data_IF_644618852657
#
_entry.id   IF_644618852657
#
_cell.length_a   1.000
_cell.length_b   1.000
_cell.length_c   1.000
_cell.angle_alpha   90.00
_cell.angle_beta   90.00
_cell.angle_gamma   90.00
#
_symmetry.space_group_name_H-M   'P 1'
#
loop_
_entity.id
_entity.type
_entity.pdbx_description
1 polymer ?
#
# COMPACT_ATOMS: atom_id res chain seq x y z
N UNK A 1 -31.64 -11.99 -23.67
CA UNK A 1 -30.05 -12.27 -23.18
C UNK A 1 -30.65 -13.85 -23.83
N UNK A 2 -29.35 -14.22 -24.00
CA UNK A 2 -29.01 -16.05 -24.48
C UNK A 2 -28.02 -16.46 -23.02
N UNK A 3 -29.23 -16.82 -21.84
CA UNK A 3 -29.11 -18.06 -20.44
C UNK A 3 -27.73 -17.50 -20.45
N UNK A 4 -26.58 -17.79 -20.64
CA UNK A 4 -25.21 -17.86 -20.26
C UNK A 4 -24.09 -16.70 -20.96
N UNK A 5 -24.29 -16.19 -21.78
CA UNK A 5 -23.72 -14.87 -22.54
C UNK A 5 -24.27 -14.37 -23.42
N UNK A 6 -23.36 -13.20 -24.16
CA UNK A 6 -24.03 -12.04 -24.67
C UNK A 6 -23.31 -12.25 -26.36
N UNK A 7 -23.94 -11.36 -27.13
CA UNK A 7 -23.86 -11.36 -28.50
C UNK A 7 -22.94 -10.03 -28.16
N UNK A 8 -21.45 -10.40 -28.61
CA UNK A 8 -20.79 -8.99 -29.02
C UNK A 8 -21.29 -7.96 -30.39
N UNK A 9 -21.04 -6.53 -30.36
CA UNK A 9 -21.13 -5.93 -31.70
C UNK A 9 -20.08 -6.48 -32.72
N UNK A 10 -19.62 -7.05 -32.53
CA UNK A 10 -19.03 -8.29 -33.99
C UNK A 10 -19.77 -9.35 -34.16
N UNK A 11 -20.97 -9.51 -33.65
CA UNK A 11 -21.64 -10.47 -33.85
C UNK A 11 -21.62 -12.09 -33.73
N UNK A 12 -20.42 -11.79 -32.52
CA UNK A 12 -19.93 -12.93 -31.95
C UNK A 12 -20.39 -13.43 -30.77
N UNK A 13 -20.56 -14.26 -30.74
CA UNK A 13 -21.56 -14.85 -28.96
C UNK A 13 -20.62 -15.19 -28.01
N UNK A 14 -20.39 -14.58 -26.97
CA UNK A 14 -19.27 -14.47 -25.96
C UNK A 14 -20.06 -15.30 -24.73
N UNK A 15 -19.96 -16.86 -24.30
CA UNK A 15 -20.11 -17.34 -23.14
C UNK A 15 -19.50 -16.83 -21.65
N UNK A 16 -20.37 -16.48 -20.34
CA UNK A 16 -19.84 -16.15 -19.27
C UNK A 16 -19.76 -17.48 -18.51
N UNK A 17 -18.32 -17.95 -17.60
CA UNK A 17 -18.27 -18.30 -16.87
C UNK A 17 -18.58 -18.11 -15.40
N UNK A 18 -18.96 -19.12 -14.44
CA UNK A 18 -18.52 -18.98 -13.07
C UNK A 18 -16.74 -18.94 -12.80
N UNK A 19 -15.98 -19.16 -12.03
CA UNK A 19 -14.99 -19.62 -11.77
C UNK A 19 -14.73 -20.73 -11.75
N UNK A 20 -15.81 -21.78 -10.95
CA UNK A 20 -15.78 -22.90 -10.69
C UNK A 20 -16.43 -23.71 -11.93
N UNK A 21 -17.16 -23.20 -12.76
CA UNK A 21 -17.75 -23.94 -13.85
C UNK A 21 -16.75 -24.02 -14.92
N UNK A 22 -15.78 -22.26 -15.01
CA UNK A 22 -14.68 -22.48 -15.62
C UNK A 22 -13.57 -23.76 -15.73
N UNK A 23 -13.33 -23.63 -14.49
CA UNK A 23 -12.45 -24.80 -13.75
C UNK A 23 -12.78 -25.91 -14.61
N UNK A 24 -14.05 -26.67 -14.04
CA UNK A 24 -14.51 -27.74 -14.51
C UNK A 24 -14.41 -28.24 -16.00
N UNK A 25 -14.71 -26.73 -16.73
CA UNK A 25 -14.19 -26.91 -18.54
C UNK A 25 -13.01 -27.07 -18.54
N UNK A 26 -12.04 -26.74 -17.89
CA UNK A 26 -10.72 -26.60 -18.49
C UNK A 26 -10.36 -27.86 -17.81
N UNK A 27 -10.74 -28.15 -16.79
CA UNK A 27 -9.81 -30.06 -16.40
C UNK A 27 -10.74 -31.00 -17.12
N UNK A 28 -11.69 -31.06 -17.94
CA UNK A 28 -12.45 -31.60 -18.64
C UNK A 28 -12.02 -31.97 -19.46
N UNK A 29 -11.76 -30.70 -20.75
CA UNK A 29 -11.11 -30.34 -21.66
C UNK A 29 -9.64 -30.65 -21.96
N UNK A 30 -8.75 -30.62 -21.33
CA UNK A 30 -7.40 -30.24 -21.16
C UNK A 30 -6.94 -31.84 -20.08
N UNK A 31 -7.69 -32.37 -19.73
CA UNK A 31 -8.19 -33.57 -18.75
C UNK A 31 -6.74 -33.61 -17.42
N UNK A 32 -6.61 -32.15 -17.37
CA UNK A 32 -5.99 -32.12 -16.46
C UNK A 32 -6.64 -31.74 -14.68
N UNK A 33 -6.22 -31.22 -13.82
CA UNK A 33 -6.18 -30.60 -12.41
C UNK A 33 -5.58 -29.26 -12.40
N UNK A 34 -6.57 -27.76 -13.00
CA UNK A 34 -5.84 -26.75 -13.09
C UNK A 34 -6.06 -26.01 -11.56
N UNK A 35 -4.82 -25.69 -11.34
CA UNK A 35 -5.00 -24.66 -10.24
C UNK A 35 -5.78 -23.05 -10.21
N UNK A 36 -6.25 -22.95 -10.00
CA UNK A 36 -6.93 -21.66 -9.71
C UNK A 36 -6.15 -21.14 -8.59
N UNK A 37 -5.43 -19.33 -9.55
CA UNK A 37 -4.64 -18.33 -9.08
C UNK A 37 -5.30 -16.78 -8.82
N UNK A 38 -6.48 -16.77 -10.10
CA UNK A 38 -7.32 -15.38 -9.22
C UNK A 38 -7.98 -15.85 -10.12
N UNK A 39 -9.23 -14.28 -10.25
CA UNK A 39 -10.58 -14.49 -10.77
C UNK A 39 -10.28 -14.73 -12.67
N UNK A 40 -10.20 -15.79 -12.90
CA UNK A 40 -10.31 -16.20 -14.70
C UNK A 40 -9.11 -16.56 -14.94
N UNK A 41 -7.76 -16.79 -13.88
CA UNK A 41 -6.67 -17.36 -14.52
C UNK A 41 -6.21 -18.78 -13.55
N UNK A 42 -6.15 -19.51 -14.43
CA UNK A 42 -5.85 -20.87 -14.41
C UNK A 42 -3.83 -21.20 -14.46
N UNK A 43 -3.50 -21.86 -13.72
CA UNK A 43 -2.26 -22.64 -14.18
C UNK A 43 -2.62 -23.78 -14.04
N UNK A 44 -2.04 -24.66 -15.26
CA UNK A 44 -2.39 -25.48 -15.66
C UNK A 44 -0.73 -26.47 -16.02
N UNK A 45 -0.30 -27.75 -15.38
CA UNK A 45 1.51 -28.28 -15.09
C UNK A 45 0.91 -29.38 -15.97
N UNK A 46 1.87 -29.81 -16.31
CA UNK A 46 2.07 -30.92 -17.25
C UNK A 46 2.16 -32.58 -16.13
N UNK A 47 3.37 -31.91 -15.42
CA UNK A 47 3.51 -32.59 -14.40
C UNK A 47 3.42 -32.52 -13.23
N UNK A 48 2.26 -33.60 -12.37
CA UNK A 48 1.58 -33.59 -11.19
C UNK A 48 2.52 -32.89 -9.75
N UNK A 49 4.06 -33.50 -10.22
CA UNK A 49 5.06 -33.41 -8.88
C UNK A 49 4.98 -31.66 -9.38
N UNK A 50 5.30 -31.04 -10.79
CA UNK A 50 5.51 -29.58 -10.65
C UNK A 50 3.57 -29.17 -9.90
N UNK A 51 2.75 -29.26 -10.43
CA UNK A 51 1.70 -28.97 -9.45
C UNK A 51 1.73 -29.15 -8.22
N UNK A 52 1.92 -29.60 -7.65
CA UNK A 52 2.19 -29.77 -6.05
C UNK A 52 2.95 -29.22 -5.29
N UNK A 53 4.78 -29.09 -6.13
CA UNK A 53 5.21 -27.82 -5.43
C UNK A 53 4.98 -26.68 -5.28
N UNK A 54 4.39 -26.51 -6.90
CA UNK A 54 3.48 -24.93 -7.00
C UNK A 54 2.41 -24.87 -5.53
N UNK A 55 1.57 -25.53 -5.18
CA UNK A 55 0.46 -25.67 -4.49
C UNK A 55 1.54 -24.96 -2.73
N UNK A 56 2.15 -26.62 -2.96
CA UNK A 56 3.12 -26.08 -1.74
C UNK A 56 4.11 -25.00 -1.37
N UNK A 57 4.24 -24.21 -2.48
CA UNK A 57 5.06 -23.03 -2.36
C UNK A 57 3.85 -21.84 -1.75
N UNK A 58 2.89 -21.99 -2.19
CA UNK A 58 1.61 -20.95 -2.25
C UNK A 58 0.80 -21.05 -0.87
N UNK A 59 1.16 -22.79 -0.17
CA UNK A 59 0.74 -22.49 1.31
C UNK A 59 2.03 -22.04 2.09
N UNK A 60 3.04 -22.24 1.75
CA UNK A 60 3.93 -21.61 2.53
C UNK A 60 4.34 -19.73 2.33
N UNK A 61 4.15 -19.65 1.22
CA UNK A 61 3.73 -18.08 1.08
C UNK A 61 2.86 -17.39 2.22
N UNK A 62 1.39 -18.24 1.88
CA UNK A 62 0.50 -17.97 2.77
C UNK A 62 0.19 -17.94 4.75
N UNK A 63 1.27 -19.16 5.13
CA UNK A 63 1.68 -19.27 6.35
C UNK A 63 2.76 -18.50 6.32
N UNK A 64 3.59 -18.15 6.03
CA UNK A 64 5.34 -17.12 6.39
C UNK A 64 4.38 -15.48 6.48
N UNK A 65 3.55 -15.45 5.47
CA UNK A 65 3.22 -13.67 5.68
C UNK A 65 1.73 -13.63 6.42
N UNK A 66 0.93 -13.78 7.75
CA UNK A 66 0.05 -12.94 8.24
C UNK A 66 -0.56 -12.46 7.79
N UNK A 67 -1.77 -11.88 6.98
CA UNK A 67 -2.32 -11.01 6.60
C UNK A 67 -2.51 -10.41 7.81
N UNK A 68 -1.90 -9.15 8.42
CA UNK A 68 -2.35 -8.65 9.49
C UNK A 68 -3.28 -7.45 8.96
N UNK A 69 -4.90 -7.55 9.84
CA UNK A 69 -5.93 -7.07 9.18
C UNK A 69 -6.16 -6.04 10.52
N UNK A 70 -6.52 -5.03 10.20
CA UNK A 70 -6.71 -3.58 10.50
C UNK A 70 -8.01 -3.20 11.05
N UNK A 71 -8.60 -4.24 10.25
CA UNK A 71 -10.15 -3.61 9.98
C UNK A 71 -11.03 -4.02 11.19
N UNK A 72 -10.51 -4.56 12.02
CA UNK A 72 -11.31 -5.05 13.34
C UNK A 72 -10.33 -4.31 14.70
N UNK A 73 -9.32 -3.82 14.09
CA UNK A 73 -8.21 -2.76 15.46
C UNK A 73 -8.85 -2.10 15.80
N UNK A 74 -9.72 -1.49 17.25
CA UNK A 74 -10.07 -0.39 17.54
C UNK A 74 -9.08 0.75 18.05
N UNK A 75 -8.85 2.09 17.60
CA UNK A 75 -8.42 2.81 18.50
C UNK A 75 -8.18 2.84 19.46
N UNK A 76 -8.76 2.50 20.52
CA UNK A 76 -8.63 2.17 21.76
C UNK A 76 -7.99 1.70 22.51
N UNK A 77 -8.18 0.42 22.14
CA UNK A 77 -7.05 -0.97 22.06
C UNK A 77 -5.58 -0.65 21.82
N UNK A 78 -5.37 0.40 21.05
CA UNK A 78 -3.68 1.26 21.02
C UNK A 78 -3.42 2.01 20.76
N UNK A 79 -4.18 2.97 21.86
CA UNK A 79 -3.71 4.17 21.88
C UNK A 79 -2.45 4.76 22.37
N UNK A 80 -2.00 3.92 23.07
CA UNK A 80 -0.77 4.33 23.97
C UNK A 80 0.32 4.10 22.84
N UNK A 81 0.03 2.89 21.90
CA UNK A 81 1.08 2.59 20.61
C UNK A 81 0.88 3.45 19.34
N UNK A 82 -0.32 4.26 19.38
CA UNK A 82 -0.63 4.86 18.37
C UNK A 82 -0.12 6.64 18.33
N UNK A 83 0.17 6.61 19.86
CA UNK A 83 0.42 8.38 19.81
C UNK A 83 2.12 8.59 19.69
N UNK A 84 3.12 8.01 20.09
CA UNK A 84 4.37 8.18 18.71
C UNK A 84 4.12 8.76 17.45
N UNK A 85 3.27 7.92 16.58
CA UNK A 85 3.11 7.85 15.57
C UNK A 85 1.89 9.16 15.32
N UNK A 86 0.59 9.63 16.09
CA UNK A 86 0.24 10.62 16.25
C UNK A 86 1.08 11.75 16.02
N UNK A 87 2.36 11.60 17.51
CA UNK A 87 2.67 12.86 17.76
C UNK A 87 3.84 13.25 16.20
N UNK A 88 4.99 12.31 15.72
CA UNK A 88 5.29 12.05 14.84
C UNK A 88 4.79 13.29 13.99
N UNK A 89 3.66 12.97 13.23
CA UNK A 89 2.88 12.72 11.87
C UNK A 89 2.54 14.54 12.12
N UNK A 90 1.75 15.22 13.70
CA UNK A 90 1.56 16.63 13.74
C UNK A 90 2.89 17.37 14.08
N UNK A 91 3.96 17.16 13.91
CA UNK A 91 5.14 18.06 13.90
C UNK A 91 5.39 17.69 12.63
N UNK A 92 5.73 16.83 11.60
CA UNK A 92 6.02 16.55 10.47
C UNK A 92 5.56 16.42 9.15
N UNK A 93 3.58 16.68 9.51
CA UNK A 93 2.92 16.43 8.53
C UNK A 93 3.05 15.50 7.43
N UNK A 94 3.42 14.13 7.95
CA UNK A 94 3.92 13.38 7.07
C UNK A 94 3.75 11.94 7.44
N UNK A 95 3.50 10.89 7.15
CA UNK A 95 4.00 9.10 7.59
C UNK A 95 5.91 9.28 7.93
N UNK A 96 6.39 8.52 9.00
CA UNK A 96 7.58 8.43 8.83
C UNK A 96 8.43 7.15 7.60
N UNK A 97 9.37 7.46 8.00
CA UNK A 97 10.05 6.56 7.32
C UNK A 97 10.56 5.49 7.97
N UNK A 98 11.54 4.26 7.83
CA UNK A 98 11.63 3.81 8.46
C UNK A 98 13.32 4.57 9.18
N UNK A 99 13.44 4.15 10.75
CA UNK A 99 14.28 4.60 11.45
C UNK A 99 14.06 6.05 11.92
N UNK A 100 12.91 6.69 11.74
CA UNK A 100 12.36 8.01 12.40
C UNK A 100 11.30 7.94 13.48
N UNK A 101 10.58 6.87 13.90
CA UNK A 101 10.22 6.51 15.47
C UNK A 101 10.86 5.06 16.33
N UNK A 102 11.40 5.70 17.20
CA UNK A 102 11.87 4.61 18.57
C UNK A 102 10.81 3.50 17.94
N UNK A 103 9.52 3.24 18.74
CA UNK A 103 8.43 2.78 18.60
C UNK A 103 8.07 1.19 17.31
N UNK A 104 9.12 1.87 16.16
CA UNK A 104 8.99 1.01 14.70
C UNK A 104 8.42 0.30 14.82
N UNK A 105 9.36 -0.93 15.42
CA UNK A 105 9.37 -2.33 15.53
C UNK A 105 7.89 -3.07 16.50
N UNK A 106 7.17 -2.14 16.88
CA UNK A 106 6.30 -2.81 17.57
C UNK A 106 4.71 -2.23 17.05
N UNK A 107 4.78 -1.33 16.25
CA UNK A 107 4.05 -0.64 14.91
C UNK A 107 4.08 -1.36 13.74
N UNK A 108 5.26 -1.85 13.20
CA UNK A 108 5.14 -2.75 11.64
C UNK A 108 4.72 -4.18 12.35
N UNK A 109 5.32 -4.99 13.98
CA UNK A 109 4.22 -5.72 14.41
C UNK A 109 2.90 -5.96 14.36
N UNK A 110 2.79 -5.11 14.77
CA UNK A 110 0.88 -4.66 15.26
C UNK A 110 0.34 -4.49 13.70
N UNK A 111 0.56 -3.24 12.92
CA UNK A 111 -0.34 -2.68 12.08
C UNK A 111 0.27 -3.29 10.90
N UNK A 112 1.75 -3.91 10.45
CA UNK A 112 2.43 -4.16 9.56
C UNK A 112 3.33 -2.84 8.88
N UNK A 113 2.24 -1.77 8.70
CA UNK A 113 2.93 -0.82 7.95
C UNK A 113 2.30 0.65 8.71
N UNK A 114 3.17 1.87 8.36
CA UNK A 114 2.75 2.88 9.43
C UNK A 114 1.76 3.59 8.64
N UNK A 115 0.80 3.14 7.47
CA UNK A 115 -0.17 3.90 6.68
C UNK A 115 -1.21 2.80 7.39
N UNK A 116 -1.38 1.68 7.81
CA UNK A 116 -2.03 0.63 8.33
C UNK A 116 -2.29 1.37 9.86
N UNK A 117 -1.45 1.66 10.80
CA UNK A 117 -1.49 2.22 12.09
C UNK A 117 -2.36 3.98 11.48
N UNK A 118 -2.07 4.44 10.44
CA UNK A 118 -2.70 5.48 10.36
C UNK A 118 -4.34 5.82 10.21
N UNK A 119 -4.37 4.17 9.25
CA UNK A 119 -5.78 4.22 9.24
C UNK A 119 -7.04 3.87 10.25
N UNK A 120 -6.09 3.85 11.85
CA UNK A 120 -6.75 3.20 12.48
C UNK A 120 -6.95 4.55 13.49
N UNK A 121 -5.85 5.32 13.38
CA UNK A 121 -6.34 6.49 14.36
C UNK A 121 -7.28 7.41 13.60
N UNK A 122 -7.54 7.50 11.55
CA UNK A 122 -8.48 8.18 11.57
C UNK A 122 -10.04 7.68 11.80
N UNK A 123 -10.02 6.48 12.61
CA UNK A 123 -11.26 6.18 12.88
C UNK A 123 -11.79 7.50 13.95
N UNK A 124 -11.08 7.87 14.76
CA UNK A 124 -11.20 8.92 15.81
C UNK A 124 -11.53 10.51 15.49
N UNK A 125 -10.37 10.56 14.46
CA UNK A 125 -9.69 12.09 14.11
C UNK A 125 -10.28 12.39 12.57
N UNK A 126 -10.33 13.62 12.20
CA UNK A 126 -10.68 13.95 10.97
C UNK A 126 -9.67 14.21 10.19
N UNK A 127 -9.47 13.31 8.69
CA UNK A 127 -8.59 13.44 7.99
C UNK A 127 -8.16 15.20 7.52
N UNK A 128 -9.16 16.18 7.45
CA UNK A 128 -9.17 17.32 6.94
C UNK A 128 -8.00 18.14 8.42
N UNK A 129 -8.14 17.53 9.57
CA UNK A 129 -7.34 18.17 10.45
C UNK A 129 -5.49 17.69 9.73
N UNK A 130 -5.30 16.72 9.65
CA UNK A 130 -4.09 15.89 9.59
C UNK A 130 -3.96 16.45 7.83
N UNK A 131 -4.29 16.79 7.08
CA UNK A 131 -4.27 17.50 5.50
C UNK A 131 -3.79 19.36 6.14
N UNK A 132 -4.27 19.59 6.59
CA UNK A 132 -4.13 20.89 7.41
C UNK A 132 -2.49 21.39 8.16
N UNK A 133 -2.02 20.49 9.15
CA UNK A 133 -0.83 20.31 9.37
C UNK A 133 0.08 19.54 8.31
N UNK A 134 -0.28 18.76 7.35
CA UNK A 134 0.16 18.95 6.42
C UNK A 134 0.80 19.68 5.10
N UNK A 135 -0.56 20.65 4.96
CA UNK A 135 -0.04 22.21 4.52
C UNK A 135 0.75 23.28 5.32
N UNK A 136 0.33 23.35 6.77
CA UNK A 136 1.50 23.95 7.30
C UNK A 136 2.75 23.51 7.09
N UNK A 137 2.89 22.88 7.54
CA UNK A 137 4.44 22.08 6.83
C UNK A 137 4.78 22.31 5.58
N UNK A 138 4.19 21.82 4.89
CA UNK A 138 4.15 22.22 3.69
C UNK A 138 4.99 23.65 3.23
N UNK A 139 4.14 24.21 4.07
CA UNK A 139 4.69 25.79 3.55
C UNK A 139 5.80 26.63 4.67
N UNK A 140 5.72 25.82 5.67
CA UNK A 140 7.00 26.09 6.60
C UNK A 140 8.15 25.94 5.78
N UNK A 141 8.27 24.19 5.08
CA UNK A 141 9.49 24.15 4.29
C UNK A 141 9.68 24.89 3.08
N UNK A 142 8.86 25.25 2.56
CA UNK A 142 8.67 26.41 1.23
C UNK A 142 9.51 27.85 1.80
N UNK A 143 9.05 28.63 2.88
CA UNK A 143 9.57 28.99 3.62
C UNK A 143 10.72 28.81 3.89
N UNK A 144 11.70 28.26 4.33
CA UNK A 144 12.78 27.68 4.78
C UNK A 144 13.72 27.49 3.78
N UNK A 145 13.39 26.92 2.21
CA UNK A 145 13.66 26.69 1.01
C UNK A 145 14.06 28.21 0.21
N UNK A 146 13.13 29.34 0.22
CA UNK A 146 13.21 30.55 0.00
C UNK A 146 14.13 30.96 0.85
N UNK A 147 14.07 30.93 2.02
CA UNK A 147 15.49 31.63 2.78
C UNK A 147 16.58 31.02 2.34
N UNK A 148 17.10 29.77 2.27
CA UNK A 148 18.36 29.50 1.20
C UNK A 148 18.81 29.62 0.39
N UNK A 149 17.77 30.51 -0.53
CA UNK A 149 18.57 31.15 -1.82
C UNK A 149 19.11 32.51 -1.62
N UNK A 150 19.09 32.90 -0.20
CA UNK A 150 20.03 34.28 -0.18
C UNK A 150 20.87 33.76 0.57
N UNK A 151 21.64 32.40 0.45
CA UNK A 151 22.81 31.67 1.28
C UNK A 151 23.43 30.62 0.26
N UNK A 152 23.01 30.80 -1.33
CA UNK A 152 23.32 29.89 -1.99
C UNK A 152 22.74 28.46 -1.57
N UNK A 153 21.77 28.71 -1.96
CA UNK A 153 20.88 27.41 -1.95
C UNK A 153 21.64 25.69 -2.14
N UNK A 154 21.60 25.35 -0.47
CA UNK A 154 22.65 24.18 -0.30
C UNK A 154 21.81 22.87 -1.52
N UNK A 155 23.06 22.01 -1.84
CA UNK A 155 22.63 20.76 -2.57
C UNK A 155 21.81 19.87 -1.37
N UNK A 156 20.84 19.22 -2.78
CA UNK A 156 20.31 18.20 -1.75
C UNK A 156 20.71 17.45 -0.59
N UNK A 157 22.19 16.99 -0.64
CA UNK A 157 22.65 15.94 -0.48
C UNK A 157 23.56 16.61 1.15
N UNK A 158 23.49 18.17 1.08
CA UNK A 158 24.23 18.43 2.43
C UNK A 158 22.44 19.10 3.63
N UNK A 159 21.53 18.91 2.43
CA UNK A 159 20.13 19.05 3.67
C UNK A 159 20.37 17.67 4.91
N UNK A 160 19.70 18.16 5.96
CA UNK A 160 19.78 16.92 6.93
C UNK A 160 18.56 15.46 6.09
N UNK A 161 19.13 14.74 6.75
CA UNK A 161 18.54 13.34 6.43
C UNK A 161 17.01 13.42 6.57
N UNK A 162 16.45 14.32 8.07
CA UNK A 162 15.08 14.84 7.84
C UNK A 162 14.67 16.02 6.79
N UNK A 163 15.02 16.90 6.54
CA UNK A 163 14.43 17.77 5.43
C UNK A 163 14.61 16.95 4.47
N UNK A 164 15.60 16.04 3.92
CA UNK A 164 15.53 15.08 2.89
C UNK A 164 14.12 14.54 2.59
N UNK A 165 14.17 13.78 3.43
CA UNK A 165 13.01 12.95 3.80
C UNK A 165 11.05 13.64 3.25
N UNK A 166 11.14 14.96 4.21
CA UNK A 166 10.31 15.86 4.28
C UNK A 166 9.85 16.47 3.10
N UNK A 167 11.07 16.85 2.11
CA UNK A 167 10.48 17.36 0.74
C UNK A 167 10.37 16.09 0.40
N UNK A 168 11.26 14.83 0.22
CA UNK A 168 10.11 13.81 -0.32
C UNK A 168 9.13 13.24 -0.46
N UNK A 169 8.84 13.70 1.05
CA UNK A 169 7.53 13.60 0.75
C UNK A 169 5.94 14.21 0.74
N UNK A 170 6.62 15.40 0.91
CA UNK A 170 5.64 16.71 0.30
C UNK A 170 5.75 17.76 -0.37
N UNK A 171 6.51 17.18 -1.42
CA UNK A 171 6.73 18.06 -2.99
C UNK A 171 7.43 16.57 -3.86
N UNK A 172 7.50 15.15 -3.39
CA UNK A 172 8.19 14.42 -4.45
C UNK A 172 9.70 14.67 -4.56
N UNK A 173 10.19 15.70 -5.36
CA UNK A 173 11.47 16.33 -5.61
C UNK A 173 11.59 17.58 -4.78
N UNK A 174 12.96 16.72 -5.13
CA UNK A 174 13.96 18.74 -4.16
C UNK A 174 13.79 19.99 -5.66
N UNK A 175 13.97 19.56 -6.79
CA UNK A 175 13.84 20.65 -8.03
C UNK A 175 12.08 21.11 -7.77
N UNK A 176 11.35 20.25 -7.49
CA UNK A 176 9.64 20.80 -7.42
C UNK A 176 9.83 21.72 -6.39
N UNK A 177 10.19 21.40 -4.88
CA UNK A 177 10.05 22.34 -3.89
C UNK A 177 11.05 23.65 -3.97
N UNK A 178 12.08 23.16 -4.38
CA UNK A 178 12.57 24.62 -4.98
C UNK A 178 12.22 25.24 -6.24
N UNK A 179 11.21 24.73 -6.85
CA UNK A 179 10.72 25.57 -8.29
C UNK A 179 9.25 26.45 -7.37
N UNK A 180 8.67 25.82 -6.09
CA UNK A 180 7.62 26.62 -5.52
C UNK A 180 7.86 27.54 -4.46
N UNK A 181 9.36 27.59 -3.76
CA UNK A 181 9.65 28.58 -3.05
C UNK A 181 10.71 29.08 -3.67
#
# INVERSE_FOLDING_TARGET
AYGDGVITSRKTFQKYYEQEELKSYIDQVLNVDSIPIDLGIFFVFRDEAEAHKFQASRLKSRLLTPRISCQNKRFKDYEEQLVPLMNFISDRGRLPVRGEIAEETDLIAEFGTFRRAFQVILQVTNYQEWDKITDKRRQDLLVYLALTKFDNRPKFSQLSVVVRNDIKALFGSYTKACTLG
#
